data_IF_955128625891
#
_entry.id   IF_955128625891
#
_cell.length_a   1.000
_cell.length_b   1.000
_cell.length_c   1.000
_cell.angle_alpha   90.00
_cell.angle_beta   90.00
_cell.angle_gamma   90.00
#
_symmetry.space_group_name_H-M   'P 1'
#
loop_
_entity.id
_entity.type
_entity.pdbx_description
1 polymer ?
#
# COMPACT_ATOMS: atom_id res chain seq x y z
N UNK A 1 -3.81 -8.86 1.62
CA UNK A 1 -4.08 -9.94 0.62
C UNK A 1 -3.68 -11.51 0.82
N UNK A 2 -2.42 -11.86 1.24
CA UNK A 2 -2.35 -13.25 1.70
C UNK A 2 -3.00 -13.64 2.97
N UNK A 3 -2.96 -12.77 4.06
CA UNK A 3 -3.49 -13.08 5.30
C UNK A 3 -5.69 -12.96 5.39
N UNK A 4 -5.44 -11.85 4.27
CA UNK A 4 -6.87 -11.68 4.20
C UNK A 4 -7.91 -12.74 3.59
N UNK A 5 -7.20 -13.53 2.30
CA UNK A 5 -7.76 -14.65 2.10
C UNK A 5 -8.20 -15.82 3.40
N UNK A 6 -6.87 -15.78 4.13
CA UNK A 6 -7.17 -16.92 5.49
C UNK A 6 -7.97 -16.59 6.54
N UNK A 7 -8.34 -14.95 6.44
CA UNK A 7 -9.76 -14.64 7.79
C UNK A 7 -10.84 -14.53 7.10
N UNK A 8 -11.43 -15.17 5.99
CA UNK A 8 -12.70 -15.21 6.08
C UNK A 8 -12.87 -14.53 4.18
N UNK A 9 -11.90 -15.30 3.54
CA UNK A 9 -12.30 -14.47 1.76
C UNK A 9 -12.22 -13.26 1.48
N UNK A 10 -11.94 -12.28 2.14
CA UNK A 10 -12.19 -11.40 1.57
C UNK A 10 -11.51 -10.29 0.70
N UNK A 11 -11.82 -10.01 -0.71
CA UNK A 11 -11.16 -9.70 -1.53
C UNK A 11 -11.13 -8.79 -1.49
N UNK A 12 -10.11 -7.19 -1.58
CA UNK A 12 -10.15 -6.19 -1.27
C UNK A 12 -9.61 -5.67 -2.77
N UNK A 13 -9.63 -6.41 -3.83
CA UNK A 13 -9.08 -5.93 -4.90
C UNK A 13 -10.30 -5.44 -5.68
N UNK A 14 -10.43 -4.16 -6.32
CA UNK A 14 -11.37 -3.64 -7.45
C UNK A 14 -12.14 -4.87 -8.26
N UNK A 15 -12.97 -5.60 -8.77
CA UNK A 15 -13.47 -6.38 -9.78
C UNK A 15 -13.24 -6.12 -11.26
N UNK A 16 -13.18 -4.86 -11.52
CA UNK A 16 -13.00 -4.51 -12.88
C UNK A 16 -11.69 -4.14 -13.23
N UNK A 17 -10.30 -3.72 -11.77
CA UNK A 17 -8.97 -4.03 -12.27
C UNK A 17 -8.55 -5.23 -12.16
N UNK A 18 -8.97 -6.32 -11.48
CA UNK A 18 -8.96 -7.51 -11.66
C UNK A 18 -9.02 -8.19 -12.77
N UNK A 19 -10.73 -7.95 -13.80
CA UNK A 19 -10.90 -8.22 -15.20
C UNK A 19 -10.11 -7.42 -16.03
N UNK A 20 -9.45 -6.36 -16.07
CA UNK A 20 -8.86 -5.41 -16.63
C UNK A 20 -7.29 -6.71 -16.77
N UNK A 21 -6.62 -7.28 -16.00
CA UNK A 21 -5.65 -7.84 -15.83
C UNK A 21 -5.73 -9.09 -15.87
N UNK A 22 -6.88 -9.68 -16.32
CA UNK A 22 -7.06 -11.39 -17.05
C UNK A 22 -6.65 -11.80 -15.55
N UNK A 23 -6.75 -11.14 -13.82
CA UNK A 23 -6.18 -11.99 -12.99
C UNK A 23 -7.57 -11.98 -12.02
N UNK A 24 -7.72 -13.63 -12.28
CA UNK A 24 -9.42 -14.18 -11.17
C UNK A 24 -8.81 -14.06 -9.85
N UNK A 25 -10.52 -14.59 -9.42
CA UNK A 25 -9.97 -15.15 -7.60
C UNK A 25 -9.60 -16.22 -7.70
N UNK A 26 -9.72 -17.28 -8.29
CA UNK A 26 -9.33 -18.41 -8.26
C UNK A 26 -7.67 -18.36 -8.22
N UNK A 27 -7.14 -17.30 -9.33
CA UNK A 27 -5.37 -17.09 -9.14
C UNK A 27 -5.24 -16.16 -8.04
N UNK A 28 -5.96 -15.60 -7.46
CA UNK A 28 -5.74 -14.72 -5.76
C UNK A 28 -5.63 -15.65 -5.17
N UNK A 29 -6.77 -16.67 -4.71
CA UNK A 29 -6.92 -17.91 -4.02
C UNK A 29 -5.68 -18.87 -4.30
N UNK A 30 -5.84 -19.17 -5.36
CA UNK A 30 -4.32 -19.98 -5.92
C UNK A 30 -2.93 -19.35 -5.62
N UNK A 31 -2.65 -18.31 -5.16
CA UNK A 31 -1.74 -17.55 -4.84
C UNK A 31 -0.60 -17.36 -6.16
N UNK A 32 -1.23 -17.00 -7.21
CA UNK A 32 -0.49 -17.29 -8.84
C UNK A 32 0.25 -16.07 -8.82
N UNK A 33 1.50 -16.05 -8.27
CA UNK A 33 2.09 -14.68 -8.67
C UNK A 33 2.85 -14.44 -10.29
N UNK A 34 2.82 -14.27 -11.20
CA UNK A 34 2.69 -14.12 -12.17
C UNK A 34 2.91 -12.69 -12.82
N UNK A 35 2.72 -12.37 -14.33
CA UNK A 35 3.44 -10.92 -14.72
C UNK A 35 1.77 -10.15 -14.72
N UNK A 36 0.52 -11.08 -14.62
CA UNK A 36 -0.99 -10.24 -14.56
C UNK A 36 -1.00 -9.87 -13.04
N UNK A 37 -0.13 -10.64 -11.86
CA UNK A 37 -0.23 -10.42 -10.88
C UNK A 37 0.62 -8.86 -10.55
N UNK A 38 1.67 -9.09 -10.76
CA UNK A 38 2.45 -7.98 -10.74
C UNK A 38 1.73 -6.20 -11.87
N UNK A 39 1.06 -6.46 -12.66
CA UNK A 39 0.68 -5.57 -13.59
C UNK A 39 -0.49 -4.91 -12.79
N UNK A 40 -1.62 -5.71 -12.44
CA UNK A 40 -2.57 -5.04 -11.24
C UNK A 40 -2.11 -5.12 -10.18
N UNK A 41 -1.05 -5.43 -9.38
CA UNK A 41 -0.11 -4.65 -8.41
C UNK A 41 0.34 -3.33 -7.91
N UNK A 42 1.17 -3.23 -9.87
CA UNK A 42 1.90 -1.88 -10.10
C UNK A 42 0.25 -1.03 -10.00
N UNK A 43 -0.59 -1.28 -10.95
CA UNK A 43 -1.46 -0.76 -11.36
C UNK A 43 -2.09 0.24 -9.81
N UNK A 44 -2.39 -0.66 -9.02
CA UNK A 44 -3.63 -0.37 -7.48
C UNK A 44 -2.22 0.41 -6.83
N UNK A 45 -0.56 0.04 -6.65
CA UNK A 45 0.13 1.20 -6.41
C UNK A 45 0.24 2.27 -6.63
N UNK A 46 0.24 2.51 -8.19
CA UNK A 46 0.44 3.82 -8.84
C UNK A 46 -0.51 4.42 -8.47
N UNK A 47 -2.20 4.28 -8.93
CA UNK A 47 -3.45 4.87 -8.00
C UNK A 47 -3.53 4.96 -6.39
N UNK A 48 -2.85 4.55 -5.94
CA UNK A 48 -2.17 4.90 -3.96
C UNK A 48 -1.33 6.13 -4.00
N UNK A 49 -0.40 6.11 -4.64
CA UNK A 49 0.36 7.23 -4.80
C UNK A 49 -0.20 8.45 -4.82
N UNK A 50 -1.10 8.09 -6.25
CA UNK A 50 -1.47 9.79 -6.48
C UNK A 50 -2.56 9.77 -5.96
N UNK A 51 -3.46 9.13 -5.05
CA UNK A 51 -4.23 9.93 -3.92
C UNK A 51 -3.67 10.50 -2.98
N UNK A 52 -2.23 9.61 -2.36
CA UNK A 52 -1.53 10.31 -1.67
C UNK A 52 -0.99 11.30 -1.59
N UNK A 53 -0.26 11.76 -3.30
CA UNK A 53 -0.37 13.33 -3.45
C UNK A 53 -1.42 13.99 -3.66
N UNK A 54 -2.22 13.75 -3.87
CA UNK A 54 -3.97 15.02 -4.13
C UNK A 54 -3.68 14.93 -2.81
N UNK A 55 -3.92 14.41 -1.58
CA UNK A 55 -4.15 14.61 -0.39
C UNK A 55 -3.08 15.64 0.21
N UNK A 56 -2.14 15.99 -0.41
CA UNK A 56 -0.95 16.34 0.08
C UNK A 56 -1.50 17.85 -0.44
N UNK A 57 -2.04 18.07 -1.62
CA UNK A 57 -2.11 18.91 -2.16
C UNK A 57 -3.39 19.84 -2.07
N UNK A 58 -4.21 18.85 -1.40
CA UNK A 58 -5.56 19.58 -0.61
C UNK A 58 -5.24 19.84 0.59
N UNK A 59 -4.09 20.18 1.35
CA UNK A 59 -3.88 20.14 2.51
C UNK A 59 -3.53 21.87 2.69
N UNK A 60 -4.09 22.44 3.97
CA UNK A 60 -4.32 23.74 3.99
C UNK A 60 -3.17 23.56 5.44
N UNK A 61 -1.99 24.86 4.74
CA UNK A 61 -1.37 25.44 6.14
C UNK A 61 -1.61 25.20 7.22
N UNK A 62 -2.60 25.99 7.27
CA UNK A 62 -3.61 26.39 8.52
C UNK A 62 -3.58 24.64 9.59
N UNK A 63 -3.70 23.57 8.60
CA UNK A 63 -4.37 22.39 9.33
C UNK A 63 -3.20 21.79 9.40
N UNK A 64 -1.55 22.38 8.96
CA UNK A 64 -0.44 21.18 8.62
C UNK A 64 0.24 21.22 10.27
N UNK A 65 0.00 21.69 11.14
CA UNK A 65 0.44 21.32 12.56
C UNK A 65 -0.83 20.26 13.24
N UNK A 66 -1.69 20.67 12.89
CA UNK A 66 -2.85 19.38 13.87
C UNK A 66 -2.59 18.29 12.98
N UNK A 67 -2.28 17.98 11.78
CA UNK A 67 -1.87 16.44 11.13
C UNK A 67 -0.99 16.14 11.08
N UNK A 68 0.31 16.62 11.88
CA UNK A 68 1.83 15.83 11.72
C UNK A 68 1.29 14.26 11.73
N UNK A 69 0.48 13.98 12.91
CA UNK A 69 -0.10 12.60 13.03
C UNK A 69 -0.23 11.88 11.97
N UNK A 70 -0.78 12.68 11.02
CA UNK A 70 -1.11 11.81 9.63
C UNK A 70 -0.40 11.94 8.42
N UNK A 71 0.58 12.87 8.66
CA UNK A 71 1.51 12.68 7.70
C UNK A 71 2.59 11.59 8.12
N UNK A 72 3.22 11.81 9.26
CA UNK A 72 3.43 10.44 9.80
C UNK A 72 2.77 9.26 9.40
N UNK A 73 1.80 8.77 9.59
CA UNK A 73 1.36 7.79 8.96
C UNK A 73 1.04 7.67 7.76
N UNK A 74 1.14 8.47 6.37
CA UNK A 74 1.20 8.71 5.51
C UNK A 74 2.46 8.41 4.95
N UNK A 75 3.58 8.79 5.10
CA UNK A 75 5.21 8.32 5.26
C UNK A 75 5.29 7.25 5.57
N UNK A 76 4.99 6.52 6.84
CA UNK A 76 4.83 5.20 7.35
C UNK A 76 4.32 3.98 5.81
N UNK A 77 3.44 4.09 5.86
CA UNK A 77 2.20 3.80 4.50
C UNK A 77 2.87 3.75 3.09
N UNK A 78 3.30 5.01 2.70
CA UNK A 78 4.33 4.95 1.57
C UNK A 78 5.60 4.40 1.31
N UNK A 79 6.40 4.44 2.41
CA UNK A 79 7.60 3.69 2.82
C UNK A 79 7.03 2.32 2.56
N UNK A 80 6.51 2.03 3.04
CA UNK A 80 5.64 0.15 3.04
C UNK A 80 5.24 -0.04 2.03
N UNK A 81 4.78 0.53 0.93
CA UNK A 81 4.08 0.43 -0.57
C UNK A 81 5.29 0.60 -1.36
N UNK A 82 6.62 1.53 -0.95
CA UNK A 82 7.96 1.47 -1.93
C UNK A 82 8.29 0.27 -1.86
N UNK A 83 8.54 -0.65 -0.40
CA UNK A 83 9.42 -1.23 -0.33
C UNK A 83 8.57 -2.89 -0.89
N UNK A 84 7.47 -2.71 -0.91
CA UNK A 84 6.28 -3.77 -1.45
C UNK A 84 6.89 -4.11 -3.14
N UNK A 85 6.66 -2.95 -3.67
CA UNK A 85 7.29 -2.50 -4.88
C UNK A 85 8.41 -2.95 -5.29
N UNK A 86 9.28 -2.52 -4.69
CA UNK A 86 11.03 -2.83 -4.88
C UNK A 86 11.02 -4.58 -4.94
N UNK A 87 10.36 -5.16 -4.58
CA UNK A 87 10.12 -6.97 -4.06
C UNK A 87 9.27 -7.43 -4.85
N UNK A 88 9.10 -6.81 -6.23
CA UNK A 88 7.86 -7.12 -6.99
C UNK A 88 6.66 -8.26 -6.38
N UNK A 89 5.86 -7.44 -5.45
CA UNK A 89 4.79 -7.36 -4.66
C UNK A 89 4.77 -9.45 -4.01
N UNK A 90 6.14 -9.46 -3.54
CA UNK A 90 5.70 -10.93 -3.07
C UNK A 90 5.46 -11.14 -1.96
N UNK A 91 3.54 -10.97 -1.91
CA UNK A 91 3.17 -10.65 -0.91
C UNK A 91 2.01 -12.06 -0.57
N UNK A 92 2.20 -13.20 -1.26
CA UNK A 92 2.24 -14.00 -0.85
C UNK A 92 3.18 -14.98 0.20
N UNK A 93 4.85 -14.43 -0.17
CA UNK A 93 5.49 -15.41 0.26
C UNK A 93 6.15 -14.80 1.93
N UNK A 94 5.91 -13.58 2.13
CA UNK A 94 6.03 -12.76 3.04
C UNK A 94 5.36 -11.70 3.88
N UNK A 95 5.17 -11.62 4.86
CA UNK A 95 4.52 -10.12 5.90
C UNK A 95 5.21 -8.87 5.61
N UNK A 96 5.06 -7.93 4.70
CA UNK A 96 5.89 -6.78 4.65
C UNK A 96 5.51 -6.01 6.25
N UNK A 97 6.53 -5.49 6.61
CA UNK A 97 6.25 -4.79 8.20
C UNK A 97 7.48 -3.72 7.78
N UNK A 98 7.60 -2.28 8.41
CA UNK A 98 8.53 -1.60 8.64
C UNK A 98 9.01 -1.95 10.35
N UNK A 99 10.55 -2.20 10.33
CA UNK A 99 10.96 -2.15 11.86
C UNK A 99 10.71 -0.75 12.68
N UNK A 100 10.54 -1.54 14.15
CA UNK A 100 10.06 -0.48 15.01
C UNK A 100 10.94 0.87 14.63
N UNK A 101 12.08 0.85 14.96
CA UNK A 101 13.06 1.93 14.54
C UNK A 101 12.83 2.71 13.64
N UNK A 102 12.06 2.34 12.50
CA UNK A 102 12.38 2.66 10.72
C UNK A 102 10.56 3.62 11.32
N UNK A 103 9.59 3.23 11.77
CA UNK A 103 8.54 3.48 12.34
C UNK A 103 9.05 4.88 12.90
N UNK A 104 10.00 4.76 14.34
CA UNK A 104 9.60 6.07 15.31
C UNK A 104 10.50 7.08 14.58
N UNK A 105 11.93 6.66 13.53
CA UNK A 105 12.51 7.45 12.79
C UNK A 105 11.65 8.55 11.99
N UNK A 106 10.54 7.93 11.32
CA UNK A 106 9.92 8.42 10.58
C UNK A 106 8.68 9.56 11.06
N UNK A 107 8.20 8.96 12.69
CA UNK A 107 7.56 9.68 12.98
C UNK A 107 8.13 10.93 14.12
N UNK A 108 9.41 10.77 14.20
CA UNK A 108 10.08 11.47 14.98
C UNK A 108 10.82 12.91 14.28
N UNK A 109 10.67 12.66 12.62
CA UNK A 109 11.35 13.27 11.71
C UNK A 109 10.03 14.14 11.24
N UNK A 110 8.98 13.48 11.02
CA UNK A 110 7.68 14.67 11.12
C UNK A 110 7.11 15.30 11.89
N UNK A 111 7.20 15.03 13.16
CA UNK A 111 6.99 16.12 14.21
C UNK A 111 8.01 17.25 14.50
N UNK A 112 9.31 16.44 14.17
CA UNK A 112 9.73 18.16 14.53
C UNK A 112 10.42 18.94 13.49
N UNK A 113 9.94 18.27 12.00
CA UNK A 113 9.99 19.34 11.03
C UNK A 113 8.10 20.46 11.44
#
# INVERSE_FOLDING_TARGET
MGEDLKNGGRIYLPLNDMIRFQYSERDLIGRVHDGRFIALMAYQADRAEALYQEAIDCLHQEDAKALKAAEAMRKIYQTLLKKIKADGFRVFDKRYRLSKTRKSAILIATLMS
#
